data_IF_278881079826
#
_entry.id   IF_278881079826
#
_cell.length_a   1.000
_cell.length_b   1.000
_cell.length_c   1.000
_cell.angle_alpha   90.00
_cell.angle_beta   90.00
_cell.angle_gamma   90.00
#
_symmetry.space_group_name_H-M   'P 1'
#
loop_
_entity.id
_entity.type
_entity.pdbx_description
1 polymer ?
#
# COMPACT_ATOMS: atom_id res chain seq x y z
N UNK A 1 -4.79 -8.90 12.47
CA UNK A 1 -4.95 -7.99 12.03
C UNK A 1 -4.09 -7.38 10.98
N UNK A 2 -4.62 -7.62 9.49
CA UNK A 2 -3.88 -7.47 8.01
C UNK A 2 -3.65 -5.85 8.01
N UNK A 3 -2.46 -5.04 8.07
CA UNK A 3 -2.24 -3.34 7.84
C UNK A 3 -2.25 -3.30 6.39
N UNK A 4 -3.21 -2.17 6.25
CA UNK A 4 -3.39 -1.64 4.83
C UNK A 4 -2.41 -0.86 4.45
N UNK A 5 -1.77 -0.93 3.46
CA UNK A 5 -0.90 0.14 2.95
C UNK A 5 -1.44 1.04 2.26
N UNK A 6 -0.98 2.92 2.06
CA UNK A 6 -2.04 3.45 1.39
C UNK A 6 -0.78 4.42 0.71
N UNK A 7 -1.31 4.53 -0.59
CA UNK A 7 0.08 5.00 -1.21
C UNK A 7 -0.63 6.69 -1.91
N UNK A 8 0.43 7.58 -1.05
CA UNK A 8 -0.06 9.12 -1.47
C UNK A 8 0.71 9.92 -1.34
N UNK A 9 1.18 11.29 -1.91
CA UNK A 9 2.13 12.03 -2.28
C UNK A 9 2.40 12.73 -1.15
N UNK A 10 1.06 13.18 0.11
CA UNK A 10 1.57 13.60 0.98
C UNK A 10 0.77 12.63 2.37
N UNK A 11 1.10 13.21 3.89
CA UNK A 11 0.41 12.47 5.11
C UNK A 11 -1.21 12.78 5.22
N UNK A 12 -1.24 13.86 4.42
CA UNK A 12 -2.43 14.54 4.46
C UNK A 12 -3.35 13.83 3.43
N UNK A 13 -3.43 13.35 2.54
CA UNK A 13 -3.58 12.61 1.94
C UNK A 13 -3.42 11.07 1.74
N UNK A 14 -2.92 10.54 2.49
CA UNK A 14 -2.86 9.45 3.04
C UNK A 14 -4.40 9.15 4.31
N UNK A 15 -4.37 10.28 5.19
CA UNK A 15 -5.20 10.50 6.14
C UNK A 15 -6.81 10.57 5.67
N UNK A 16 -6.75 11.08 4.52
CA UNK A 16 -7.77 11.35 3.73
C UNK A 16 -8.73 9.80 3.03
N UNK A 17 -7.30 9.26 2.70
CA UNK A 17 -8.00 7.79 2.10
C UNK A 17 -8.37 6.74 2.74
N UNK A 18 -7.75 7.07 4.03
CA UNK A 18 -8.05 5.85 5.14
C UNK A 18 -8.77 6.42 5.67
N UNK A 19 -9.18 7.24 6.28
CA UNK A 19 -10.79 8.23 6.32
C UNK A 19 -12.06 7.38 4.92
N UNK A 20 -11.98 7.72 4.17
CA UNK A 20 -12.76 7.27 2.74
C UNK A 20 -12.53 5.95 2.95
N UNK A 21 -11.44 4.47 3.17
CA UNK A 21 -12.22 3.48 3.12
C UNK A 21 -12.43 3.01 4.72
N UNK A 22 -12.67 3.83 5.43
CA UNK A 22 -13.57 3.44 6.93
C UNK A 22 -12.03 2.80 8.18
N UNK A 23 -10.48 3.31 7.50
CA UNK A 23 -9.79 2.51 8.31
C UNK A 23 -9.26 2.97 9.82
N UNK A 24 -9.06 2.49 10.75
CA UNK A 24 -8.59 2.42 12.04
C UNK A 24 -7.12 3.13 12.03
N UNK A 25 -6.65 4.08 12.82
CA UNK A 25 -5.32 4.81 12.44
C UNK A 25 -4.52 3.24 12.89
N UNK A 26 -4.99 2.26 13.77
CA UNK A 26 -4.01 1.10 14.08
C UNK A 26 -3.95 -0.19 12.90
N UNK A 27 -5.15 0.18 11.44
CA UNK A 27 -4.89 -0.73 10.40
C UNK A 27 -4.08 0.08 9.46
N UNK A 28 -3.61 1.86 9.54
CA UNK A 28 -2.65 1.90 8.67
C UNK A 28 -1.80 2.83 9.05
N UNK A 29 -1.38 2.37 10.19
CA UNK A 29 -0.37 2.90 10.97
C UNK A 29 0.87 3.43 10.44
N UNK A 30 1.13 3.08 9.43
CA UNK A 30 2.06 3.19 8.11
C UNK A 30 1.65 3.68 6.87
N UNK A 31 0.94 4.70 6.49
CA UNK A 31 0.64 4.85 5.26
C UNK A 31 1.83 5.31 4.91
N UNK A 32 2.69 4.96 3.52
CA UNK A 32 3.69 5.24 3.05
C UNK A 32 2.72 6.85 2.18
N UNK A 33 3.22 7.69 3.06
CA UNK A 33 3.22 9.18 2.72
C UNK A 33 4.06 9.92 2.75
N UNK A 34 5.22 8.98 2.21
CA UNK A 34 6.00 9.73 1.83
C UNK A 34 6.01 10.00 0.03
N UNK A 35 6.73 11.41 -0.58
CA UNK A 35 6.89 11.39 -1.68
C UNK A 35 7.07 10.13 -2.34
N UNK A 36 6.59 10.25 -3.66
CA UNK A 36 6.75 8.99 -4.73
C UNK A 36 8.52 8.29 -5.02
N UNK A 37 9.05 8.96 -3.80
CA UNK A 37 10.70 8.62 -3.75
C UNK A 37 11.11 7.81 -2.50
N UNK A 38 10.42 8.09 -1.34
CA UNK A 38 11.17 7.74 0.04
C UNK A 38 10.66 5.96 -0.07
N UNK A 39 11.82 5.20 -0.55
CA UNK A 39 11.96 4.12 -0.26
C UNK A 39 11.52 3.09 0.38
N UNK A 40 10.59 2.61 0.23
CA UNK A 40 9.78 1.37 0.56
C UNK A 40 10.91 0.32 0.75
N UNK A 41 11.52 0.13 1.84
CA UNK A 41 12.33 -0.96 2.29
C UNK A 41 12.06 -1.79 2.18
N UNK A 42 12.86 -2.72 1.44
CA UNK A 42 12.76 -4.04 0.90
C UNK A 42 12.11 -5.24 1.59
N UNK A 43 11.79 -4.86 2.75
CA UNK A 43 10.76 -5.75 3.77
C UNK A 43 9.43 -5.44 3.84
N UNK A 44 8.61 -4.71 3.18
CA UNK A 44 7.10 -4.30 3.33
C UNK A 44 6.79 -5.17 2.28
N UNK A 45 6.00 -5.75 2.51
CA UNK A 45 5.45 -7.20 2.16
C UNK A 45 3.76 -7.27 2.28
N UNK A 46 3.02 -7.24 0.91
CA UNK A 46 1.56 -7.06 1.34
C UNK A 46 1.29 -8.46 1.06
N UNK A 47 -0.40 -9.16 2.13
CA UNK A 47 -0.70 -10.26 2.01
C UNK A 47 -1.38 -10.62 1.30
N UNK A 48 -2.33 -9.69 0.26
CA UNK A 48 -3.06 -9.93 -0.88
C UNK A 48 -3.03 -7.92 -1.28
N UNK A 49 -3.19 -7.79 -2.65
CA UNK A 49 -3.49 -6.69 -3.48
C UNK A 49 -4.67 -5.81 -2.99
N UNK A 50 -5.42 -6.61 -2.16
CA UNK A 50 -6.58 -5.44 -1.94
C UNK A 50 -6.62 -4.70 -0.21
N UNK A 51 -5.50 -4.45 0.44
CA UNK A 51 -4.31 -4.18 1.21
C UNK A 51 -3.86 -2.91 0.40
N UNK A 52 -3.65 -2.86 -0.57
CA UNK A 52 -3.07 -1.42 -1.27
C UNK A 52 -3.74 -1.09 -1.57
N UNK A 53 -3.65 0.30 -1.21
CA UNK A 53 -4.83 1.23 -1.43
C UNK A 53 -4.35 2.57 -2.04
N UNK A 54 -4.91 3.30 -3.13
CA UNK A 54 -4.15 4.57 -3.20
C UNK A 54 -3.36 4.45 -4.54
N UNK A 55 -2.56 5.54 -4.75
CA UNK A 55 -1.59 5.60 -5.82
C UNK A 55 -0.02 5.07 -5.23
N UNK A 56 0.60 4.32 -5.94
CA UNK A 56 1.33 3.57 -5.87
C UNK A 56 2.02 3.82 -7.01
N UNK A 57 3.69 3.90 -7.86
CA UNK A 57 4.47 3.95 -8.14
C UNK A 57 4.32 2.45 -8.99
N UNK A 58 5.04 2.14 -10.39
CA UNK A 58 4.88 0.99 -10.36
C UNK A 58 6.15 0.43 -10.17
N UNK A 59 6.93 0.80 -9.49
CA UNK A 59 8.32 0.24 -8.86
C UNK A 59 7.86 -0.21 -7.50
N UNK A 60 7.21 0.64 -6.62
CA UNK A 60 6.10 0.48 -5.33
C UNK A 60 4.94 -0.82 -5.40
N UNK A 61 4.85 -1.06 -6.82
CA UNK A 61 3.37 -1.95 -6.76
C UNK A 61 4.67 -3.63 -7.14
N UNK A 62 5.65 -3.27 -7.83
CA UNK A 62 6.49 -4.24 -8.01
C UNK A 62 7.21 -4.69 -6.53
N UNK A 63 7.85 -4.04 -5.94
CA UNK A 63 8.44 -4.34 -4.60
C UNK A 63 7.29 -5.02 -3.78
N UNK A 64 5.94 -3.98 -3.36
CA UNK A 64 4.92 -4.74 -2.82
C UNK A 64 4.17 -5.95 -2.94
N UNK A 65 4.17 -6.57 -4.00
CA UNK A 65 3.49 -7.95 -4.50
C UNK A 65 4.30 -8.27 -5.24
N UNK A 66 5.73 -8.26 -5.14
CA UNK A 66 7.01 -9.40 -5.71
C UNK A 66 6.74 -10.86 -5.21
N UNK A 67 6.17 -11.34 -4.26
CA UNK A 67 6.64 -12.19 -3.18
C UNK A 67 5.03 -12.36 -3.05
N UNK A 68 3.68 -11.96 -4.04
CA UNK A 68 2.57 -12.70 -4.08
C UNK A 68 2.71 -13.40 -5.47
N UNK A 69 1.75 -14.49 -5.22
CA UNK A 69 1.86 -15.34 -6.22
C UNK A 69 1.12 -14.33 -7.88
N UNK A 70 1.85 -14.69 -8.99
CA UNK A 70 1.24 -14.31 -9.96
C UNK A 70 -0.03 -15.02 -10.12
N UNK A 71 -1.05 -13.82 -10.19
CA UNK A 71 -2.33 -14.76 -10.26
C UNK A 71 -2.02 -15.43 -11.69
N UNK A 72 -2.61 -16.60 -11.90
CA UNK A 72 -2.62 -16.98 -13.07
C UNK A 72 -3.67 -17.35 -13.48
N UNK A 73 -4.55 -16.50 -13.61
CA UNK A 73 -5.71 -16.03 -14.59
C UNK A 73 -6.20 -17.06 -16.46
N UNK A 74 -5.62 -18.38 -16.12
CA UNK A 74 -5.69 -18.78 -17.08
C UNK A 74 -7.38 -18.89 -17.64
N UNK A 75 -7.47 -18.16 -18.23
CA UNK A 75 -9.02 -17.29 -18.92
C UNK A 75 -8.39 -17.60 -20.53
#
# INVERSE_FOLDING_TARGET
MEKYYIGARSQQEAERIALEHGLDRNQWRRAHGGPPHSHLRDGIRVSDRKYLIGEFTSGEWLVLTAHLPRDKSYG
#
